data_IF_536807229289
#
_entry.id   IF_536807229289
#
_cell.length_a   1.000
_cell.length_b   1.000
_cell.length_c   1.000
_cell.angle_alpha   90.00
_cell.angle_beta   90.00
_cell.angle_gamma   90.00
#
_symmetry.space_group_name_H-M   'P 1'
#
loop_
_entity.id
_entity.type
_entity.pdbx_description
1 polymer ?
#
# COMPACT_ATOMS: atom_id res chain seq x y z
N UNK A 1 -26.65 18.59 21.97
CA UNK A 1 -25.21 19.05 20.54
C UNK A 1 -24.07 18.63 20.83
N UNK A 2 -23.02 17.41 20.79
CA UNK A 2 -22.00 17.37 20.96
C UNK A 2 -20.88 18.61 20.24
N UNK A 3 -20.38 19.37 20.74
CA UNK A 3 -19.61 20.54 20.64
C UNK A 3 -18.55 20.06 19.73
N UNK A 4 -18.87 20.12 18.12
CA UNK A 4 -17.83 19.83 16.87
C UNK A 4 -16.55 20.59 17.45
N UNK A 5 -15.68 18.96 17.71
CA UNK A 5 -14.35 19.66 18.08
C UNK A 5 -13.54 20.36 16.64
N UNK A 6 -13.35 21.72 16.77
CA UNK A 6 -12.87 22.54 16.03
C UNK A 6 -11.01 22.79 15.16
N UNK A 7 -10.91 22.00 16.76
CA UNK A 7 -9.32 21.78 16.72
C UNK A 7 -8.34 20.34 17.65
N UNK A 8 -7.15 20.42 17.11
CA UNK A 8 -7.00 19.05 17.49
C UNK A 8 -5.19 19.23 17.85
N UNK A 9 -4.97 19.50 18.91
CA UNK A 9 -3.58 20.28 18.66
C UNK A 9 -3.44 21.73 18.96
N UNK A 10 -2.57 22.78 18.14
CA UNK A 10 -3.21 23.63 17.47
C UNK A 10 -3.30 23.91 16.04
N UNK A 11 -3.97 22.45 15.05
CA UNK A 11 -4.31 22.21 14.18
C UNK A 11 -5.72 22.39 14.23
N UNK A 12 -6.67 23.08 13.16
CA UNK A 12 -7.88 23.23 12.91
C UNK A 12 -8.22 22.26 11.83
N UNK A 13 -9.63 21.71 12.57
CA UNK A 13 -9.96 20.92 11.56
C UNK A 13 -10.93 21.26 10.02
N UNK A 14 -10.65 21.27 9.09
CA UNK A 14 -11.71 21.67 7.93
C UNK A 14 -12.11 20.82 7.32
N UNK A 15 -11.82 19.55 6.87
CA UNK A 15 -13.02 18.60 6.31
C UNK A 15 -12.23 16.97 6.46
N UNK A 16 -13.18 16.17 6.77
CA UNK A 16 -12.78 14.80 6.76
C UNK A 16 -12.67 14.01 5.83
N UNK A 17 -11.52 13.69 5.35
CA UNK A 17 -11.08 12.98 4.17
C UNK A 17 -11.79 11.69 4.28
N UNK A 18 -11.51 10.95 5.72
CA UNK A 18 -11.85 9.17 5.67
C UNK A 18 -11.91 9.34 6.45
N UNK A 19 -13.35 8.79 7.35
CA UNK A 19 -13.83 8.34 8.57
C UNK A 19 -13.65 6.82 8.87
N UNK A 20 -12.67 6.49 9.77
CA UNK A 20 -12.89 5.16 10.15
C UNK A 20 -13.25 4.35 11.38
N UNK A 21 -13.08 3.65 11.57
CA UNK A 21 -13.44 2.86 12.75
C UNK A 21 -13.26 3.35 14.25
N UNK A 22 -11.58 3.42 14.00
CA UNK A 22 -10.41 3.65 15.16
C UNK A 22 -9.92 5.11 14.88
N UNK A 23 -9.56 5.66 13.42
CA UNK A 23 -8.76 6.71 13.16
C UNK A 23 -9.92 7.47 12.31
N UNK A 24 -9.61 8.72 12.29
CA UNK A 24 -10.12 9.89 10.92
C UNK A 24 -9.08 10.29 10.07
N UNK A 25 -9.21 10.76 9.15
CA UNK A 25 -8.30 11.30 8.44
C UNK A 25 -8.42 12.99 7.98
N UNK A 26 -8.43 13.55 8.75
CA UNK A 26 -8.31 15.16 8.37
C UNK A 26 -7.96 15.85 7.42
N UNK A 27 -8.50 16.64 6.81
CA UNK A 27 -7.31 17.81 6.30
C UNK A 27 -7.34 19.21 7.51
N UNK A 28 -6.09 18.87 7.44
CA UNK A 28 -5.85 20.40 8.44
C UNK A 28 -4.95 21.18 8.55
N UNK A 29 -4.69 22.75 8.98
CA UNK A 29 -3.77 23.60 8.84
C UNK A 29 -3.90 24.38 10.54
N UNK A 30 -2.66 24.38 10.65
CA UNK A 30 -1.96 25.51 11.71
C UNK A 30 -2.50 27.24 11.29
N UNK A 31 -3.14 27.57 12.38
CA UNK A 31 -3.69 28.92 12.33
C UNK A 31 -2.79 30.25 11.16
N UNK A 32 -1.71 30.42 12.06
CA UNK A 32 -0.60 30.79 11.16
C UNK A 32 0.09 30.71 9.75
N UNK A 33 -0.81 29.69 9.62
CA UNK A 33 -0.08 28.97 7.67
C UNK A 33 -1.73 29.17 7.01
N UNK A 34 -0.72 28.77 5.49
CA UNK A 34 -1.75 28.40 4.40
C UNK A 34 -1.08 26.78 4.55
N UNK A 35 -0.67 26.19 4.72
CA UNK A 35 0.12 24.91 4.22
C UNK A 35 -1.59 24.26 4.95
N UNK A 36 -1.90 23.07 3.62
CA UNK A 36 -2.54 21.95 4.39
C UNK A 36 -2.10 20.89 4.44
N UNK A 37 -2.57 20.15 5.67
CA UNK A 37 -1.72 18.98 6.00
C UNK A 37 -2.98 17.66 5.68
N UNK A 38 -2.31 16.56 6.06
CA UNK A 38 -3.32 15.78 6.31
C UNK A 38 -2.80 14.87 7.90
N UNK A 39 -3.64 14.46 8.42
CA UNK A 39 -4.00 14.29 9.96
C UNK A 39 -4.90 13.29 10.30
N UNK A 40 -3.91 12.08 10.87
CA UNK A 40 -4.44 10.80 10.81
C UNK A 40 -4.60 10.49 12.89
N UNK A 41 -5.76 10.99 12.85
CA UNK A 41 -6.50 11.13 14.07
C UNK A 41 -7.14 10.13 15.12
N UNK A 42 -6.73 9.56 16.57
CA UNK A 42 -7.38 8.98 17.14
C UNK A 42 -8.26 9.56 18.02
N UNK A 43 -9.86 9.90 17.82
CA UNK A 43 -9.97 10.68 19.13
C UNK A 43 -9.87 9.96 20.39
N UNK A 44 -9.94 10.48 21.69
CA UNK A 44 -9.90 10.22 22.66
C UNK A 44 -11.95 9.46 23.27
N UNK A 45 -12.21 8.61 23.16
CA UNK A 45 -13.50 8.09 23.23
C UNK A 45 -13.16 6.36 23.90
N UNK A 46 -14.28 5.71 23.81
CA UNK A 46 -14.32 4.02 23.78
C UNK A 46 -13.25 3.54 23.67
N UNK A 47 -12.94 3.81 22.23
CA UNK A 47 -11.64 2.91 21.14
C UNK A 47 -10.51 3.58 21.30
N UNK A 48 -10.09 4.50 22.20
CA UNK A 48 -8.82 5.07 22.18
C UNK A 48 -7.97 4.08 23.86
N UNK A 49 -7.29 3.26 23.02
CA UNK A 49 -6.52 2.33 23.44
C UNK A 49 -5.11 2.46 23.95
N UNK A 50 -4.15 2.45 24.66
CA UNK A 50 -3.14 2.30 24.56
C UNK A 50 -2.07 1.65 23.33
N UNK A 51 -2.45 0.88 23.10
CA UNK A 51 -2.51 -0.33 21.72
C UNK A 51 -2.73 0.59 20.57
N UNK A 52 -3.92 1.58 20.43
CA UNK A 52 -3.54 2.23 19.25
C UNK A 52 -2.67 3.18 19.12
N UNK A 53 -2.66 4.27 20.89
CA UNK A 53 -1.42 5.25 20.63
C UNK A 53 -0.56 4.62 20.31
N UNK A 54 -0.16 3.76 20.79
CA UNK A 54 1.40 2.96 20.27
C UNK A 54 1.56 2.27 19.05
N UNK A 55 0.40 1.98 18.32
CA UNK A 55 0.56 1.65 17.10
C UNK A 55 1.06 2.75 15.77
N UNK A 56 0.11 4.21 16.33
CA UNK A 56 0.08 5.59 15.90
C UNK A 56 1.60 5.82 15.84
N UNK A 57 2.24 6.09 17.15
CA UNK A 57 3.54 6.32 17.12
C UNK A 57 4.46 5.65 16.86
N UNK A 58 4.20 4.14 16.61
CA UNK A 58 5.19 3.05 15.95
C UNK A 58 4.89 3.57 14.13
N UNK A 59 3.87 4.13 13.68
CA UNK A 59 3.88 4.28 12.16
C UNK A 59 4.25 5.43 12.54
N UNK A 60 4.10 6.73 13.04
CA UNK A 60 4.97 7.36 13.03
C UNK A 60 6.65 7.66 12.87
N UNK A 61 6.87 6.52 13.80
CA UNK A 61 8.70 6.86 13.81
C UNK A 61 9.18 5.81 12.82
N UNK A 62 8.54 5.09 12.34
CA UNK A 62 8.96 4.41 10.64
C UNK A 62 8.04 5.67 9.37
N UNK A 63 7.56 6.48 9.53
CA UNK A 63 7.46 7.36 8.57
C UNK A 63 8.41 8.57 8.32
N UNK A 64 8.43 9.22 10.04
CA UNK A 64 9.79 10.05 9.66
C UNK A 64 10.97 9.15 9.47
N UNK A 65 11.26 8.06 9.42
CA UNK A 65 12.59 7.54 8.98
C UNK A 65 12.76 8.01 7.58
N UNK A 66 11.91 7.81 6.62
CA UNK A 66 11.08 7.66 5.23
C UNK A 66 11.51 9.04 4.57
N UNK A 67 12.97 9.31 3.98
CA UNK A 67 13.16 10.57 3.04
C UNK A 67 12.57 10.69 1.66
N UNK A 68 11.75 9.98 0.87
CA UNK A 68 11.99 9.46 -0.33
C UNK A 68 10.11 9.98 -1.38
N UNK A 69 10.30 10.84 -2.61
CA UNK A 69 9.12 10.80 -2.94
C UNK A 69 8.25 9.90 -3.29
N UNK A 70 8.52 8.58 -3.36
CA UNK A 70 7.10 7.49 -3.43
C UNK A 70 7.17 7.08 -2.22
N UNK A 71 7.42 7.89 -0.61
CA UNK A 71 6.83 7.70 0.93
C UNK A 71 6.31 8.79 1.15
N UNK A 72 4.86 8.49 1.37
CA UNK A 72 4.05 9.86 2.12
C UNK A 72 5.03 10.44 3.33
N UNK A 73 5.06 11.61 3.36
CA UNK A 73 5.86 12.40 4.37
C UNK A 73 5.49 12.90 5.58
N UNK A 74 6.08 12.39 6.47
CA UNK A 74 5.53 12.38 7.75
C UNK A 74 5.96 13.61 8.57
N UNK A 75 5.50 14.47 9.60
CA UNK A 75 5.69 15.36 9.80
C UNK A 75 5.95 15.69 11.48
N UNK A 76 4.77 15.39 12.23
CA UNK A 76 4.75 15.50 13.80
C UNK A 76 3.96 14.46 13.95
N UNK A 77 3.97 13.87 15.76
CA UNK A 77 3.10 13.87 16.54
C UNK A 77 3.24 14.26 17.51
N UNK A 78 1.87 14.14 18.04
CA UNK A 78 1.46 14.23 19.35
C UNK A 78 0.34 13.61 20.40
N UNK A 79 0.30 13.56 21.58
CA UNK A 79 -0.50 13.15 22.57
C UNK A 79 -1.74 14.32 22.98
N UNK A 80 -2.63 14.34 22.61
CA UNK A 80 -3.01 15.60 23.43
C UNK A 80 -4.71 15.56 24.19
N UNK A 81 -4.94 15.95 24.90
CA UNK A 81 -6.42 16.00 25.34
C UNK A 81 -7.25 15.47 24.50
N UNK A 82 -7.88 16.00 23.25
CA UNK A 82 -8.51 15.39 22.48
C UNK A 82 -8.17 13.99 21.61
N UNK A 83 -6.89 13.42 21.95
CA UNK A 83 -6.60 12.26 21.41
C UNK A 83 -4.97 12.15 20.56
N UNK A 84 -4.63 11.53 20.40
CA UNK A 84 -3.38 11.20 19.72
C UNK A 84 -3.53 11.43 18.21
N UNK A 85 -2.48 12.04 17.52
CA UNK A 85 -2.23 12.69 16.01
C UNK A 85 -1.13 12.23 15.79
N UNK A 86 -1.20 11.91 14.34
CA UNK A 86 -0.05 12.51 13.08
C UNK A 86 -0.18 12.61 12.23
N UNK A 87 0.81 14.17 11.70
CA UNK A 87 0.72 14.81 10.79
C UNK A 87 1.38 14.32 9.37
N UNK A 88 0.80 14.45 8.49
CA UNK A 88 1.10 13.54 7.14
C UNK A 88 1.29 14.52 6.20
N UNK A 89 2.02 14.78 4.94
CA UNK A 89 1.36 15.39 4.09
C UNK A 89 -0.01 14.98 3.19
N UNK A 90 -0.17 16.12 2.95
CA UNK A 90 -1.64 15.88 2.02
C UNK A 90 -1.62 16.00 0.67
N UNK A 91 -1.89 14.55 0.23
CA UNK A 91 -1.45 14.08 -1.09
C UNK A 91 -3.12 14.00 -1.40
N UNK A 92 -3.82 14.85 -2.06
CA UNK A 92 -5.38 14.11 -2.78
C UNK A 92 -5.25 13.61 -4.05
N UNK A 93 -5.54 12.25 -3.80
CA UNK A 93 -6.09 11.27 -4.87
C UNK A 93 -6.60 10.30 -3.97
N UNK A 94 -7.16 9.35 -5.21
CA UNK A 94 -7.63 7.83 -4.98
C UNK A 94 -6.38 7.34 -4.55
N UNK A 95 -6.12 6.03 -3.70
CA UNK A 95 -5.57 5.08 -3.55
C UNK A 95 -5.59 4.05 -4.77
N UNK A 96 -4.62 3.44 -5.23
CA UNK A 96 -4.28 2.32 -6.10
C UNK A 96 -6.05 1.64 -6.29
N UNK A 97 -6.09 0.56 -4.98
CA UNK A 97 -7.70 -0.34 -5.05
C UNK A 97 -8.91 0.79 -5.23
N UNK A 98 -8.78 1.99 -5.09
CA UNK A 98 -10.18 2.12 -5.38
C UNK A 98 -10.15 2.91 -6.84
N UNK A 99 -9.14 3.43 -7.54
CA UNK A 99 -9.06 3.44 -8.70
C UNK A 99 -9.46 2.10 -9.56
N UNK A 100 -8.83 1.52 -9.43
CA UNK A 100 -8.71 -0.13 -9.51
C UNK A 100 -10.50 -0.60 -9.94
N UNK A 101 -11.16 0.05 -9.32
CA UNK A 101 -12.71 -0.73 -8.74
C UNK A 101 -13.54 0.44 -9.87
N UNK A 102 -13.06 2.03 -9.40
CA UNK A 102 -13.98 3.23 -9.90
C UNK A 102 -14.01 3.08 -11.31
N UNK A 103 -12.34 2.97 -12.53
CA UNK A 103 -12.33 3.41 -13.61
C UNK A 103 -12.09 2.41 -14.46
N UNK A 104 -12.11 1.03 -13.68
CA UNK A 104 -11.31 0.06 -14.37
C UNK A 104 -10.05 0.08 -14.01
N UNK A 105 -8.96 -0.81 -13.96
CA UNK A 105 -7.50 -1.36 -14.03
C UNK A 105 -7.15 -0.88 -15.56
N UNK A 106 -7.72 -1.12 -16.49
CA UNK A 106 -7.33 -1.05 -17.86
C UNK A 106 -7.09 0.81 -18.34
N UNK A 107 -8.10 1.64 -17.54
CA UNK A 107 -7.50 2.72 -17.53
C UNK A 107 -6.41 3.26 -17.09
N UNK A 108 -5.53 2.49 -16.49
CA UNK A 108 -3.75 2.97 -15.71
C UNK A 108 -3.24 2.12 -16.67
N UNK A 109 -3.95 1.31 -17.52
CA UNK A 109 -2.50 0.22 -18.21
C UNK A 109 -1.19 0.83 -18.76
N UNK A 110 -1.67 2.81 -19.38
CA UNK A 110 -0.79 3.37 -20.21
C UNK A 110 0.16 3.76 -19.76
N UNK A 111 -0.06 3.58 -18.14
CA UNK A 111 0.62 4.29 -16.96
C UNK A 111 1.42 3.41 -16.09
N UNK A 112 1.16 2.20 -16.74
CA UNK A 112 1.64 0.79 -15.54
C UNK A 112 2.61 0.79 -15.07
N UNK A 113 3.73 1.06 -15.99
CA UNK A 113 5.24 0.98 -16.07
C UNK A 113 5.51 1.95 -15.01
N UNK A 114 5.46 3.32 -15.07
CA UNK A 114 5.41 3.98 -13.99
C UNK A 114 4.87 4.19 -13.07
N UNK A 115 3.67 3.81 -12.78
CA UNK A 115 2.78 3.32 -11.22
C UNK A 115 3.79 2.43 -10.76
N UNK A 116 4.04 1.09 -10.67
CA UNK A 116 4.59 0.38 -10.80
C UNK A 116 6.27 0.35 -10.34
N UNK A 117 6.72 0.83 -10.91
CA UNK A 117 8.52 1.08 -10.93
C UNK A 117 8.53 1.99 -9.69
N UNK A 118 7.32 3.48 -9.73
CA UNK A 118 7.64 4.58 -8.89
C UNK A 118 7.08 3.17 -6.96
N UNK A 119 6.41 2.67 -7.38
CA UNK A 119 5.69 1.90 -6.07
C UNK A 119 7.04 0.95 -5.79
N UNK A 120 7.30 0.51 -6.53
CA UNK A 120 8.26 -0.20 -5.91
C UNK A 120 10.00 0.13 -5.33
N UNK A 121 9.87 1.68 -5.88
CA UNK A 121 11.26 2.28 -5.35
C UNK A 121 10.80 2.71 -4.29
N UNK A 122 9.42 3.00 -3.34
CA UNK A 122 9.01 3.41 -2.51
C UNK A 122 9.12 2.24 -1.20
N UNK A 123 8.72 1.19 -1.56
CA UNK A 123 9.21 0.00 -1.09
C UNK A 123 10.55 -0.69 -0.86
N UNK A 124 11.50 -0.22 -1.76
CA UNK A 124 12.86 -0.50 -2.14
C UNK A 124 13.38 0.52 -0.71
N UNK A 125 13.23 1.90 -0.64
CA UNK A 125 13.85 2.73 0.46
C UNK A 125 13.50 1.99 1.72
N UNK A 126 11.89 1.93 1.87
CA UNK A 126 11.15 1.46 3.27
C UNK A 126 12.42 0.20 3.71
N UNK A 127 12.82 -0.89 2.97
CA UNK A 127 13.65 -2.24 2.76
C UNK A 127 14.95 -1.38 3.36
N UNK A 128 15.93 -0.32 2.61
CA UNK A 128 16.96 0.37 2.65
C UNK A 128 16.82 1.26 4.17
N UNK A 129 15.91 1.24 4.64
CA UNK A 129 15.72 1.73 6.14
C UNK A 129 15.63 0.57 7.21
N UNK A 130 15.79 -0.41 7.02
CA UNK A 130 15.61 -1.80 7.67
C UNK A 130 14.30 -1.63 7.93
N UNK A 131 13.19 -1.66 7.59
CA UNK A 131 12.18 -1.91 7.74
C UNK A 131 11.27 -2.82 6.69
N UNK A 132 10.41 -3.62 7.42
CA UNK A 132 9.38 -4.75 6.20
C UNK A 132 7.95 -4.41 6.15
N UNK A 133 7.28 -3.87 5.34
CA UNK A 133 6.08 -3.26 5.59
C UNK A 133 5.04 -4.32 6.01
N UNK A 134 4.96 -5.22 5.55
CA UNK A 134 3.80 -6.39 5.85
C UNK A 134 2.60 -6.86 5.44
N UNK A 135 2.21 -5.00 5.28
CA UNK A 135 0.62 -4.76 4.37
C UNK A 135 0.95 -4.28 3.01
N UNK A 136 1.66 -4.37 2.42
CA UNK A 136 1.13 -4.12 0.94
C UNK A 136 0.70 -4.76 -0.10
N UNK A 137 -0.22 -3.99 -0.48
CA UNK A 137 -1.51 -3.93 -0.97
C UNK A 137 -1.95 -2.36 -2.01
N UNK A 138 -2.94 -2.91 -3.04
CA UNK A 138 -3.45 -1.52 -3.56
C UNK A 138 -3.77 0.11 -2.78
N UNK A 139 -4.84 -0.89 -1.30
CA UNK A 139 -4.95 0.16 -0.80
C UNK A 139 -4.00 1.20 -0.08
N UNK A 140 -2.80 0.69 0.13
CA UNK A 140 -1.69 1.56 0.71
C UNK A 140 -0.52 2.12 -0.52
N UNK A 141 -0.76 2.67 -1.24
CA UNK A 141 -0.29 3.09 -2.56
C UNK A 141 -1.80 4.14 -3.02
N UNK A 142 -1.12 5.66 -2.67
CA UNK A 142 -1.88 6.80 -3.29
C UNK A 142 -1.19 7.00 -5.03
N UNK A 143 -2.14 7.32 -5.46
CA UNK A 143 -1.46 7.13 -7.03
C UNK A 143 -2.25 8.92 -8.00
N UNK A 144 -1.59 9.70 -7.97
CA UNK A 144 -1.78 10.79 -8.89
C UNK A 144 -2.24 10.52 -10.50
N UNK A 145 -2.39 11.86 -10.85
CA UNK A 145 -2.42 11.78 -12.48
C UNK A 145 -0.89 12.28 -13.18
N UNK A 146 -0.34 12.99 -12.05
CA UNK A 146 1.45 12.93 -12.82
C UNK A 146 2.01 11.67 -12.96
N UNK A 147 1.78 10.94 -12.33
CA UNK A 147 2.40 9.07 -11.94
C UNK A 147 3.60 9.21 -10.93
N UNK A 148 2.75 10.44 -9.66
CA UNK A 148 3.39 10.30 -8.49
C UNK A 148 2.47 9.39 -8.00
N UNK A 149 3.02 8.43 -6.94
CA UNK A 149 3.15 7.28 -5.76
C UNK A 149 3.32 7.64 -4.93
N UNK A 150 2.84 7.44 -3.67
CA UNK A 150 2.89 7.38 -2.49
C UNK A 150 2.67 6.15 -1.81
N UNK A 151 3.58 5.83 -0.86
CA UNK A 151 3.38 4.33 -0.13
C UNK A 151 2.80 5.35 0.95
N UNK A 152 2.12 4.47 1.95
CA UNK A 152 1.10 4.90 2.99
C UNK A 152 1.00 4.15 4.37
N UNK A 153 0.47 4.18 5.38
CA UNK A 153 0.15 3.16 6.52
C UNK A 153 1.56 2.22 7.10
N UNK A 154 2.29 2.84 7.49
CA UNK A 154 3.76 1.69 8.38
C UNK A 154 3.01 1.40 9.95
N UNK A 155 2.03 1.02 10.05
CA UNK A 155 1.13 0.77 10.94
C UNK A 155 2.06 -0.79 11.44
N UNK A 156 1.74 -1.94 10.59
CA UNK A 156 2.59 -2.97 10.59
C UNK A 156 3.78 -3.22 10.48
N UNK A 157 4.47 -2.19 9.77
CA UNK A 157 5.70 -2.30 9.98
C UNK A 157 7.00 -2.60 10.41
N UNK A 158 7.76 -3.89 10.49
CA UNK A 158 8.64 -4.51 11.85
C UNK A 158 10.35 -4.14 11.33
N UNK A 159 11.27 -4.18 11.70
CA UNK A 159 12.81 -4.87 11.62
C UNK A 159 12.55 -6.13 11.08
N UNK A 160 13.49 -6.74 10.30
CA UNK A 160 13.51 -8.39 10.04
C UNK A 160 13.96 -8.52 11.56
N UNK A 161 13.48 -10.00 11.80
CA UNK A 161 14.53 -10.43 12.95
C UNK A 161 15.76 -10.76 12.84
N UNK A 162 16.38 -10.47 14.05
CA UNK A 162 17.59 -10.93 13.73
C UNK A 162 17.93 -12.22 13.92
N UNK A 163 19.61 -12.57 13.47
CA UNK A 163 19.83 -14.13 13.96
C UNK A 163 19.46 -14.57 15.51
N UNK A 164 19.31 -13.93 16.42
CA UNK A 164 18.89 -14.70 17.67
C UNK A 164 17.29 -14.68 17.54
N UNK A 165 16.41 -14.02 17.18
CA UNK A 165 14.70 -14.11 16.73
C UNK A 165 14.18 -15.05 16.06
N UNK A 166 15.49 -15.25 14.68
CA UNK A 166 14.95 -16.67 13.91
C UNK A 166 15.41 -18.11 14.98
N UNK A 167 16.13 -18.03 15.66
CA UNK A 167 16.12 -19.17 17.12
C UNK A 167 15.24 -19.02 17.78
N UNK A 168 14.53 -18.35 18.36
CA UNK A 168 13.45 -18.57 19.44
C UNK A 168 12.33 -18.65 18.62
N UNK A 169 11.79 -18.79 18.09
CA UNK A 169 10.65 -18.91 16.66
C UNK A 169 9.18 -18.39 17.60
N UNK A 170 9.69 -16.86 17.90
CA UNK A 170 8.61 -15.63 17.90
C UNK A 170 7.66 -16.04 17.22
N UNK A 171 6.52 -16.19 17.06
CA UNK A 171 5.15 -16.61 16.48
C UNK A 171 4.78 -15.22 16.77
N UNK A 172 5.04 -14.65 15.49
CA UNK A 172 4.07 -13.34 15.12
C UNK A 172 2.80 -13.67 14.99
N UNK A 173 1.88 -12.75 15.49
CA UNK A 173 0.21 -13.52 15.21
C UNK A 173 0.61 -12.96 13.90
N UNK A 174 -0.87 -13.81 13.13
CA UNK A 174 -1.29 -13.07 11.82
C UNK A 174 -1.79 -11.88 12.30
N UNK A 175 -1.19 -10.69 10.86
CA UNK A 175 -1.56 -9.66 11.01
C UNK A 175 -1.57 -8.70 9.49
N UNK A 176 -2.07 -8.21 8.81
CA UNK A 176 -2.52 -7.93 7.19
C UNK A 176 -3.75 -8.59 6.69
N UNK A 177 -3.20 -7.84 5.51
CA UNK A 177 -4.65 -8.31 4.89
C UNK A 177 -4.71 -9.43 3.85
N UNK A 178 -5.29 -10.42 4.58
CA UNK A 178 -5.17 -11.94 3.98
C UNK A 178 -5.21 -11.93 2.55
N UNK A 179 -5.70 -11.17 1.84
CA UNK A 179 -5.96 -11.73 0.28
C UNK A 179 -4.10 -11.13 -0.63
N UNK A 180 -3.50 -10.54 0.22
CA UNK A 180 -1.56 -10.52 -0.07
C UNK A 180 -0.96 -11.39 0.56
N UNK A 181 -1.20 -11.84 1.59
CA UNK A 181 -0.60 -12.16 2.97
C UNK A 181 0.11 -13.50 2.60
N UNK A 182 0.98 -13.43 2.66
CA UNK A 182 2.43 -14.47 2.23
C UNK A 182 2.69 -15.49 2.68
N UNK A 183 3.28 -16.95 2.50
CA UNK A 183 3.36 -18.19 2.88
C UNK A 183 3.53 -18.28 4.09
N UNK A 184 4.96 -17.56 4.75
CA UNK A 184 5.88 -17.54 5.45
C UNK A 184 5.27 -16.34 6.72
N UNK A 185 4.30 -15.41 6.69
CA UNK A 185 3.43 -15.10 7.29
C UNK A 185 2.39 -15.82 8.17
N UNK A 186 1.73 -16.24 6.82
CA UNK A 186 0.76 -17.28 7.65
C UNK A 186 1.39 -18.30 8.55
N UNK A 187 2.30 -18.72 7.69
CA UNK A 187 3.15 -19.76 8.68
C UNK A 187 3.80 -18.95 10.46
N UNK A 188 3.73 -18.01 10.11
CA UNK A 188 3.82 -17.59 11.59
C UNK A 188 5.94 -17.55 11.49
N UNK A 189 6.57 -17.73 10.12
CA UNK A 189 7.78 -17.83 10.08
C UNK A 189 8.63 -16.53 10.35
N UNK A 190 9.95 -16.34 10.04
CA UNK A 190 10.99 -15.30 10.07
C UNK A 190 10.70 -14.64 9.08
N UNK A 191 10.47 -13.31 8.84
CA UNK A 191 9.85 -12.32 7.99
C UNK A 191 11.57 -11.73 7.42
N UNK A 192 11.38 -11.71 5.89
CA UNK A 192 12.55 -10.20 5.45
C UNK A 192 11.96 -9.99 4.26
N UNK A 193 12.85 -8.83 3.78
CA UNK A 193 12.51 -7.89 2.36
C UNK A 193 10.99 -9.23 1.57
N UNK A 194 11.81 -10.13 1.64
CA UNK A 194 10.99 -11.27 0.53
C UNK A 194 9.56 -11.22 0.95
N UNK A 195 9.12 -11.19 2.36
CA UNK A 195 7.58 -10.98 2.38
C UNK A 195 6.73 -10.18 2.07
N UNK A 196 7.43 -9.03 1.58
CA UNK A 196 6.81 -7.89 0.99
C UNK A 196 6.92 -7.71 -0.69
N UNK A 197 7.99 -8.78 -1.05
CA UNK A 197 8.19 -8.99 -2.84
C UNK A 197 6.84 -9.80 -3.25
N UNK A 198 6.47 -10.63 -2.51
CA UNK A 198 5.40 -11.56 -2.28
C UNK A 198 3.92 -11.28 -2.78
N UNK A 199 3.74 -9.83 -1.46
CA UNK A 199 2.50 -9.37 -1.44
C UNK A 199 2.60 -8.25 -2.59
N UNK A 200 3.64 -7.76 -3.17
CA UNK A 200 4.00 -6.53 -4.15
C UNK A 200 3.56 -7.42 -5.13
N UNK A 201 3.91 -8.96 -5.63
CA UNK A 201 3.68 -9.34 -6.78
C UNK A 201 2.05 -9.88 -6.81
N UNK A 202 1.48 -10.05 -5.63
CA UNK A 202 -0.05 -10.02 -5.51
C UNK A 202 -0.92 -8.74 -6.18
N UNK A 203 -0.38 -7.68 -5.59
CA UNK A 203 -0.39 -6.20 -5.70
C UNK A 203 -0.79 -6.08 -7.41
N UNK A 204 0.41 -6.48 -7.75
CA UNK A 204 0.75 -6.19 -9.40
C UNK A 204 -0.14 -7.34 -10.57
N UNK A 205 -0.32 -8.52 -9.48
CA UNK A 205 -1.69 -9.28 -10.18
C UNK A 205 -2.89 -8.63 -10.12
N UNK A 206 -3.42 -7.82 -9.13
CA UNK A 206 -4.50 -7.47 -8.96
C UNK A 206 -4.46 -5.91 -10.20
N UNK A 207 -3.61 -5.42 -10.01
CA UNK A 207 -3.58 -3.57 -11.05
C UNK A 207 -3.76 -4.54 -12.62
N UNK A 208 -3.45 -5.61 -12.95
CA UNK A 208 -4.02 -6.04 -14.14
C UNK A 208 -5.36 -7.13 -14.17
N UNK A 209 -5.28 -7.66 -13.76
CA UNK A 209 -6.05 -8.53 -13.44
C UNK A 209 -8.15 -7.80 -13.13
N UNK A 210 -7.76 -6.78 -12.31
CA UNK A 210 -9.15 -5.81 -11.76
C UNK A 210 -8.88 -6.92 -10.16
N UNK A 211 -8.43 -8.05 -9.94
CA UNK A 211 -8.83 -8.92 -8.41
C UNK A 211 -7.46 -9.76 -8.30
N UNK A 212 -7.53 -9.91 -6.70
CA UNK A 212 -6.20 -10.46 -6.31
C UNK A 212 -6.52 -11.39 -6.86
N UNK A 213 -5.13 -11.87 -7.09
CA UNK A 213 -4.93 -13.72 -7.57
C UNK A 213 -5.45 -14.79 -7.07
N UNK A 214 -5.93 -14.84 -5.86
CA UNK A 214 -6.38 -15.77 -4.69
C UNK A 214 -8.05 -15.15 -4.09
N UNK A 215 -8.61 -15.57 -4.11
CA UNK A 215 -9.94 -15.33 -3.62
C UNK A 215 -10.69 -16.65 -3.13
N UNK A 216 -11.73 -16.60 -1.61
CA UNK A 216 -12.02 -18.10 -1.74
C UNK A 216 -13.32 -17.45 -0.82
N UNK A 217 -14.37 -18.10 -0.33
CA UNK A 217 -15.40 -17.85 0.36
C UNK A 217 -15.21 -17.92 1.96
N UNK A 218 -13.84 -18.53 2.41
CA UNK A 218 -13.48 -18.02 3.68
C UNK A 218 -12.30 -17.75 4.03
N UNK A 219 -11.77 -17.35 5.55
CA UNK A 219 -10.49 -16.71 5.33
C UNK A 219 -9.47 -17.95 5.45
N UNK A 220 -9.91 -18.92 6.49
CA UNK A 220 -8.88 -20.31 6.22
C UNK A 220 -8.54 -21.09 4.54
N UNK A 221 -9.46 -20.75 3.45
CA UNK A 221 -9.62 -21.05 2.46
C UNK A 221 -8.31 -20.46 1.73
N UNK A 222 -8.75 -19.10 1.87
CA UNK A 222 -8.09 -18.15 0.98
C UNK A 222 -6.48 -17.96 1.67
N UNK A 223 -6.44 -18.54 2.80
CA UNK A 223 -4.44 -18.37 3.57
C UNK A 223 -4.23 -20.04 3.32
N UNK A 224 -5.17 -20.53 2.61
CA UNK A 224 -4.32 -22.35 1.95
C UNK A 224 -4.48 -21.84 0.57
N UNK A 225 -4.66 -21.26 -0.02
CA UNK A 225 -5.16 -21.16 -1.44
C UNK A 225 -2.86 -20.00 -1.55
N UNK A 226 -3.07 -19.10 -0.98
CA UNK A 226 -1.64 -18.71 -0.51
C UNK A 226 -0.82 -19.56 -0.14
N UNK A 227 -0.63 -20.28 0.52
CA UNK A 227 0.45 -21.67 0.90
C UNK A 227 0.44 -22.43 -0.52
N UNK A 228 -0.84 -23.11 -1.29
CA UNK A 228 -0.44 -23.87 -2.14
C UNK A 228 -0.77 -23.69 -3.68
N UNK A 229 -1.69 -22.55 -3.63
CA UNK A 229 -2.37 -22.93 -5.35
C UNK A 229 -1.36 -21.74 -5.98
N UNK A 230 -0.96 -22.46 -7.51
CA UNK A 230 -0.40 -21.43 -8.45
C UNK A 230 -1.05 -20.03 -8.48
N UNK A 231 -0.46 -18.90 -9.00
CA UNK A 231 -1.28 -17.57 -8.87
C UNK A 231 -1.44 -18.21 -10.68
N UNK A 232 -2.62 -17.25 -11.14
CA UNK A 232 -3.24 -17.32 -12.14
C UNK A 232 -2.19 -16.76 -13.41
N UNK A 233 -2.27 -17.34 -14.46
CA UNK A 233 -1.47 -16.33 -15.64
C UNK A 233 -1.87 -15.16 -16.15
N UNK A 234 -1.22 -13.64 -16.58
CA UNK A 234 -1.78 -13.11 -16.63
C UNK A 234 -2.20 -12.79 -18.05
N UNK A 235 -1.57 -13.84 -18.91
CA UNK A 235 -1.46 -13.93 -20.29
C UNK A 235 -3.20 -14.47 -20.60
N UNK A 236 -3.24 -15.07 -19.83
CA UNK A 236 -5.30 -15.68 -19.78
C UNK A 236 -5.68 -14.45 -19.57
N UNK A 237 -5.05 -13.51 -18.93
CA UNK A 237 -6.49 -12.49 -18.50
C UNK A 237 -6.49 -11.19 -19.80
N UNK A 238 -5.12 -10.90 -20.50
CA UNK A 238 -4.87 -10.02 -21.72
C UNK A 238 -3.92 -10.28 -22.33
N UNK A 239 -4.56 -10.67 -23.48
CA UNK A 239 -2.94 -11.27 -24.60
C UNK A 239 -2.09 -10.40 -25.00
N UNK A 240 -2.87 -8.99 -24.57
CA UNK A 240 -1.80 -7.95 -24.48
C UNK A 240 -0.40 -7.72 -23.59
N UNK A 241 -0.49 -8.63 -22.68
CA UNK A 241 0.88 -8.93 -21.37
C UNK A 241 1.38 -9.47 -22.39
N UNK A 242 2.86 -9.56 -21.99
CA UNK A 242 4.18 -10.66 -22.41
C UNK A 242 4.14 -11.58 -21.70
N UNK A 243 4.31 -12.91 -22.06
CA UNK A 243 4.92 -14.26 -21.46
C UNK A 243 5.74 -13.34 -20.62
N UNK A 244 6.53 -12.77 -20.93
CA UNK A 244 7.93 -12.60 -19.87
C UNK A 244 7.92 -11.72 -18.55
N UNK A 245 6.71 -11.27 -18.75
CA UNK A 245 6.38 -9.80 -18.03
C UNK A 245 5.17 -10.85 -16.67
N UNK A 246 4.48 -11.68 -17.22
CA UNK A 246 3.47 -12.57 -16.35
C UNK A 246 4.08 -13.41 -15.86
N UNK A 247 5.25 -13.67 -16.60
CA UNK A 247 6.34 -14.88 -15.73
C UNK A 247 7.16 -14.44 -14.45
N UNK A 248 7.59 -13.41 -14.80
CA UNK A 248 8.00 -12.17 -13.81
C UNK A 248 7.11 -12.16 -12.64
N UNK A 249 5.95 -11.62 -13.29
CA UNK A 249 5.05 -11.49 -11.78
C UNK A 249 4.62 -12.86 -10.99
N UNK A 250 4.79 -13.96 -11.65
CA UNK A 250 4.58 -15.11 -10.88
C UNK A 250 5.79 -15.68 -10.05
N UNK A 251 6.90 -14.93 -10.54
CA UNK A 251 7.96 -15.55 -9.61
C UNK A 251 8.11 -14.99 -8.41
N UNK A 252 7.06 -13.24 -8.31
CA UNK A 252 7.36 -12.43 -6.84
C UNK A 252 6.38 -13.54 -6.09
N UNK A 253 5.35 -14.09 -6.39
CA UNK A 253 4.87 -14.61 -5.93
C UNK A 253 4.77 -16.43 -5.71
N UNK A 254 6.19 -16.65 -6.03
CA UNK A 254 6.57 -17.90 -5.78
C UNK A 254 6.59 -18.11 -3.95
N UNK A 255 6.28 -19.66 -3.65
CA UNK A 255 5.71 -19.98 -2.27
C UNK A 255 7.20 -20.38 -1.38
N UNK A 256 8.10 -20.71 -2.15
CA UNK A 256 9.54 -20.43 -1.25
C UNK A 256 10.04 -19.20 -1.55
N UNK A 257 10.29 -18.16 -0.58
CA UNK A 257 10.91 -16.76 -0.62
C UNK A 257 12.07 -17.27 -1.78
N UNK A 258 12.95 -17.62 -1.24
CA UNK A 258 14.69 -18.45 -1.78
C UNK A 258 14.28 -18.11 -3.68
N UNK A 259 12.78 -18.86 -4.03
CA UNK A 259 12.71 -18.55 -5.52
C UNK A 259 12.08 -17.17 -6.32
N UNK A 260 11.65 -16.23 -5.14
CA UNK A 260 11.23 -14.71 -5.45
C UNK A 260 12.47 -13.71 -5.66
N UNK A 261 12.62 -12.75 -6.52
CA UNK A 261 13.85 -11.91 -6.29
C UNK A 261 13.88 -11.33 -4.77
N UNK A 262 15.49 -11.62 -4.93
CA UNK A 262 16.33 -10.97 -3.44
C UNK A 262 15.39 -9.61 -2.46
N UNK A 263 15.31 -8.29 -3.76
CA UNK A 263 14.90 -6.93 -3.09
C UNK A 263 13.87 -6.48 -3.68
N UNK A 264 12.96 -5.74 -3.35
CA UNK A 264 12.44 -4.74 -4.24
C UNK A 264 13.07 -3.41 -5.21
N UNK A 265 14.45 -3.53 -4.68
CA UNK A 265 15.21 -2.95 -5.77
C UNK A 265 15.42 -3.24 -7.19
N UNK A 266 15.40 -5.25 -6.93
CA UNK A 266 15.27 -6.16 -8.19
C UNK A 266 14.61 -5.81 -8.98
N UNK A 267 13.49 -5.75 -8.00
CA UNK A 267 11.45 -5.84 -8.63
C UNK A 267 11.51 -4.23 -9.23
N UNK A 268 11.93 -3.56 -8.55
CA UNK A 268 12.03 -2.01 -9.47
C UNK A 268 12.81 -1.91 -10.46
N UNK A 269 13.80 -2.34 -10.87
CA UNK A 269 14.77 -2.36 -11.91
C UNK A 269 14.62 -3.20 -13.10
N UNK A 270 14.11 -4.23 -12.75
CA UNK A 270 13.15 -5.37 -13.67
C UNK A 270 12.04 -4.92 -14.34
N UNK A 271 10.97 -4.22 -13.84
CA UNK A 271 10.15 -3.98 -13.87
C UNK A 271 10.22 -2.39 -15.19
N UNK A 272 10.92 -1.90 -14.41
CA UNK A 272 11.48 -0.64 -15.50
C UNK A 272 11.90 -1.44 -16.62
N UNK A 273 12.88 -2.34 -17.11
CA UNK A 273 13.53 -2.47 -18.11
C UNK A 273 12.69 -3.42 -19.09
N UNK A 274 11.77 -4.00 -18.11
CA UNK A 274 10.77 -5.48 -18.96
C UNK A 274 9.83 -4.70 -20.08
N UNK A 275 9.97 -5.54 -20.95
CA UNK A 275 7.99 -4.74 -22.24
C UNK A 275 7.14 -5.79 -21.13
N UNK A 276 6.28 -4.76 -20.86
CA UNK A 276 5.19 -5.21 -19.74
C UNK A 276 3.94 -5.62 -21.04
N UNK A 277 3.62 -4.91 -22.30
CA UNK A 277 2.44 -5.16 -23.75
C UNK A 277 3.32 -5.52 -24.38
N UNK A 278 2.69 -5.88 -25.38
CA UNK A 278 3.37 -6.44 -27.03
C UNK A 278 3.12 -4.92 -27.59
N UNK A 279 1.80 -4.14 -27.20
CA UNK A 279 0.97 -2.78 -27.63
C UNK A 279 1.02 -2.21 -26.85
N UNK A 280 1.81 -1.48 -26.54
CA UNK A 280 1.65 0.17 -25.71
C UNK A 280 -0.06 0.53 -25.25
N UNK A 281 -0.41 0.13 -24.33
CA UNK A 281 -2.06 1.07 -24.60
C UNK A 281 -2.13 2.36 -24.29
N UNK A 282 -3.16 3.18 -24.75
CA UNK A 282 -3.40 4.06 -25.20
C UNK A 282 -4.10 5.04 -24.11
N UNK A 283 -3.89 6.37 -23.85
CA UNK A 283 -4.53 6.78 -22.39
C UNK A 283 -6.31 7.12 -23.37
N UNK A 284 -7.28 6.67 -21.96
CA UNK A 284 -8.23 6.77 -22.11
C UNK A 284 -8.70 8.49 -22.63
N UNK A 285 -9.49 7.91 -23.82
CA UNK A 285 -9.82 9.06 -24.45
C UNK A 285 -11.17 9.79 -23.73
N UNK A 286 -10.63 11.44 -23.45
CA UNK A 286 -11.56 12.05 -22.16
C UNK A 286 -13.09 12.10 -22.46
N UNK A 287 -13.97 11.78 -21.81
CA UNK A 287 -15.48 11.49 -21.95
C UNK A 287 -16.25 13.12 -22.49
N UNK A 288 -15.37 14.06 -22.81
CA UNK A 288 -15.84 15.46 -23.99
C UNK A 288 -16.18 15.19 -25.22
N UNK A 289 -15.66 14.09 -25.77
CA UNK A 289 -15.21 13.79 -27.26
C UNK A 289 -16.16 12.87 -27.85
N UNK A 290 -17.06 12.33 -27.35
CA UNK A 290 -17.85 11.47 -27.53
C UNK A 290 -19.33 11.60 -27.63
N UNK A 291 -19.64 13.25 -27.33
CA UNK A 291 -21.14 13.88 -27.40
C UNK A 291 -21.29 14.52 -28.59
N UNK A 292 -19.76 14.63 -29.28
CA UNK A 292 -19.78 15.54 -30.74
C UNK A 292 -20.26 14.23 -32.16
N UNK A 293 -20.22 13.57 -31.90
CA UNK A 293 -20.13 12.44 -32.90
C UNK A 293 -21.82 11.80 -33.48
N UNK A 294 -22.46 12.52 -32.54
CA UNK A 294 -24.20 12.07 -33.14
C UNK A 294 -24.79 13.19 -33.29
N UNK A 295 -24.63 14.70 -33.42
CA UNK A 295 -25.67 15.10 -33.70
C UNK A 295 -25.20 15.44 -35.68
#
# INVERSE_FOLDING_TARGET
>A
MAAQIQFVGKYRLFHLIRGGAIFEIWAVRPPAENTVYAMKWLPKGSKYTREHINGLKHEFVVGSSLDHRACIKTYEYDNTSNGAYMLLELFKTLNLKQQIISGGNVKLFHRAKEILTEAAAGMAHLHEQGWIHRDVKPDNFLVSDDDVVKLIDFNLAQKPAGALGKLFGMKSAIQGTHSYMSPEQIRGQALDARTDVYSFGCMVHEFFAGKAPFTANTPSELLQRHLTSKPPDLTVIDKNITPEFAKYVQSMMAKDPAARPNTMKDVMMEIKTQKIFYNKPQPPVPETETKSAHE
#
